data_IF_742077337474
#
_entry.id   IF_742077337474
#
_cell.length_a   1.000
_cell.length_b   1.000
_cell.length_c   1.000
_cell.angle_alpha   90.00
_cell.angle_beta   90.00
_cell.angle_gamma   90.00
#
_symmetry.space_group_name_H-M   'P 1'
#
loop_
_entity.id
_entity.type
_entity.pdbx_description
1 polymer ?
#
# COMPACT_ATOMS: atom_id res chain seq x y z
N UNK A 1 6.05 16.65 0.55
CA UNK A 1 4.39 17.70 0.81
C UNK A 1 3.64 17.42 -0.24
N UNK A 2 3.83 17.58 -1.52
CA UNK A 2 3.31 17.10 -2.88
C UNK A 2 2.24 15.93 -2.55
N UNK A 3 2.95 14.87 -2.31
CA UNK A 3 2.55 13.30 -1.93
C UNK A 3 1.23 13.65 -0.60
N UNK A 4 0.78 14.37 0.12
CA UNK A 4 0.78 14.65 1.38
C UNK A 4 -0.92 15.56 0.95
N UNK A 5 0.08 16.12 0.37
CA UNK A 5 -1.52 17.34 -0.30
C UNK A 5 -2.47 16.81 -0.86
N UNK A 6 -2.05 16.57 -1.89
CA UNK A 6 -2.96 15.03 -2.79
C UNK A 6 -3.72 14.04 -2.34
N UNK A 7 -2.55 13.45 -1.31
CA UNK A 7 -3.78 12.63 -0.19
C UNK A 7 -4.69 13.35 0.60
N UNK A 8 -4.62 14.41 0.82
CA UNK A 8 -5.55 15.39 1.61
C UNK A 8 -6.50 15.75 0.72
N UNK A 9 -6.35 16.22 -0.01
CA UNK A 9 -7.56 16.72 -1.00
C UNK A 9 -8.66 14.66 -1.70
N UNK A 10 -7.43 14.07 -1.98
CA UNK A 10 -8.23 12.96 -2.54
C UNK A 10 -9.13 12.43 -0.68
N UNK A 11 -9.03 12.82 0.25
CA UNK A 11 -9.37 12.43 1.62
C UNK A 11 -10.64 13.39 1.61
N UNK A 12 -10.15 14.70 1.57
CA UNK A 12 -11.65 15.33 2.20
C UNK A 12 -12.48 15.22 0.82
N UNK A 13 -12.28 15.12 -0.48
CA UNK A 13 -13.20 15.43 -1.77
C UNK A 13 -13.84 14.09 -1.84
N UNK A 14 -13.24 12.93 -1.54
CA UNK A 14 -13.56 11.26 -1.92
C UNK A 14 -13.89 10.69 -1.21
N UNK A 15 -12.68 10.36 -0.19
CA UNK A 15 -12.79 8.86 0.78
C UNK A 15 -13.64 9.35 2.37
N UNK A 16 -13.68 10.56 2.57
CA UNK A 16 -14.79 10.96 3.79
C UNK A 16 -16.18 11.08 3.04
N UNK A 17 -16.29 11.49 1.88
CA UNK A 17 -17.51 11.43 1.73
C UNK A 17 -18.13 10.22 1.38
N UNK A 18 -17.49 8.94 0.67
CA UNK A 18 -17.71 7.57 0.36
C UNK A 18 -18.29 7.14 2.01
N UNK A 19 -17.11 7.40 2.71
CA UNK A 19 -17.01 6.52 4.12
C UNK A 19 -18.78 7.08 4.73
N UNK A 20 -19.46 8.46 4.92
CA UNK A 20 -20.44 8.39 5.20
C UNK A 20 -21.70 7.89 4.53
N UNK A 21 -21.14 7.40 3.15
CA UNK A 21 -22.72 7.03 2.46
C UNK A 21 -22.12 5.43 2.55
N UNK A 22 -21.56 4.92 3.32
CA UNK A 22 -21.01 3.32 3.65
C UNK A 22 -20.77 2.77 2.58
N UNK A 23 -20.01 3.37 1.48
CA UNK A 23 -19.45 2.86 0.18
C UNK A 23 -18.48 2.49 0.63
N UNK A 24 -18.02 0.81 -0.06
CA UNK A 24 -16.69 0.48 0.15
C UNK A 24 -15.78 1.14 -0.81
N UNK A 25 -14.58 1.62 -0.60
CA UNK A 25 -13.18 2.60 -1.02
C UNK A 25 -12.24 1.29 -1.25
N UNK A 26 -11.93 1.41 -2.74
CA UNK A 26 -10.33 0.47 -3.48
C UNK A 26 -9.63 1.38 -3.83
N UNK A 27 -8.39 1.58 -2.53
CA UNK A 27 -7.38 2.14 -3.35
C UNK A 27 -6.49 1.63 -3.62
N UNK A 28 -5.70 2.16 -5.04
CA UNK A 28 -4.36 1.26 -5.32
C UNK A 28 -3.44 2.37 -4.97
N UNK A 29 -2.83 2.21 -3.69
CA UNK A 29 -1.98 2.69 -3.25
C UNK A 29 -2.82 3.47 -1.89
N UNK A 30 -2.08 3.81 -0.87
CA UNK A 30 -2.59 4.65 -0.04
C UNK A 30 -1.24 5.63 0.94
N UNK A 31 -1.62 5.61 2.14
CA UNK A 31 -0.46 5.89 3.35
C UNK A 31 0.61 4.82 3.44
N UNK A 32 0.53 3.37 3.41
CA UNK A 32 1.94 2.72 3.42
C UNK A 32 3.25 3.02 2.22
N UNK A 33 2.23 3.48 1.15
CA UNK A 33 3.47 3.71 0.18
C UNK A 33 3.86 4.96 0.32
N UNK A 34 3.62 6.04 0.78
CA UNK A 34 4.25 7.00 1.09
C UNK A 34 5.54 6.60 2.45
N UNK A 35 5.34 5.52 2.93
CA UNK A 35 5.57 5.02 4.01
C UNK A 35 6.85 4.70 3.35
N UNK A 36 6.89 3.54 2.76
CA UNK A 36 7.45 2.57 2.10
C UNK A 36 8.66 3.40 0.87
N UNK A 37 8.42 4.67 0.44
CA UNK A 37 9.13 5.26 -0.74
C UNK A 37 9.31 6.72 0.00
N UNK A 38 8.81 6.95 0.58
CA UNK A 38 9.65 8.40 1.53
C UNK A 38 10.35 8.35 2.32
N UNK A 39 9.90 7.08 3.40
CA UNK A 39 11.05 6.55 4.58
C UNK A 39 12.06 5.43 4.39
N UNK A 40 11.32 4.65 3.75
CA UNK A 40 12.11 3.53 3.86
C UNK A 40 13.23 4.01 2.52
N UNK A 41 12.91 4.42 0.96
CA UNK A 41 13.21 4.56 0.39
C UNK A 41 14.20 5.78 0.42
N UNK A 42 13.72 6.67 0.50
CA UNK A 42 14.84 7.94 0.60
C UNK A 42 15.29 8.73 1.94
N UNK A 43 14.93 7.68 2.66
CA UNK A 43 15.53 8.07 4.44
C UNK A 43 14.76 8.91 5.22
N UNK A 44 13.46 9.35 4.60
CA UNK A 44 12.88 10.68 5.70
C UNK A 44 12.58 10.00 6.40
N UNK A 45 12.59 10.62 8.30
CA UNK A 45 12.32 10.09 9.34
C UNK A 45 10.82 10.12 9.33
N UNK A 46 11.04 8.58 9.89
CA UNK A 46 9.55 7.92 9.89
C UNK A 46 8.46 8.74 11.32
N UNK A 47 8.83 9.13 12.36
CA UNK A 47 7.99 10.37 13.13
C UNK A 47 7.50 11.27 12.46
N UNK A 48 8.50 11.84 11.08
CA UNK A 48 7.79 13.15 10.61
C UNK A 48 6.98 12.89 9.55
N UNK A 49 7.09 11.64 8.97
CA UNK A 49 6.19 11.50 7.92
C UNK A 49 4.77 10.52 8.30
N UNK A 50 4.62 10.35 9.76
CA UNK A 50 3.44 9.89 10.51
C UNK A 50 2.83 11.08 11.03
N UNK A 51 3.76 12.17 11.37
CA UNK A 51 2.70 13.37 11.75
C UNK A 51 1.83 14.39 10.75
N UNK A 52 2.92 14.40 9.83
CA UNK A 52 2.54 14.19 8.32
C UNK A 52 1.57 13.73 7.49
N UNK A 53 1.16 12.19 7.89
CA UNK A 53 0.37 11.66 7.28
C UNK A 53 -1.35 11.89 8.19
N UNK A 54 -0.98 12.11 9.85
CA UNK A 54 -1.89 12.16 10.31
C UNK A 54 -2.82 13.72 9.74
N UNK A 55 -2.02 14.62 9.69
CA UNK A 55 -2.48 15.97 9.39
C UNK A 55 -3.06 15.40 8.14
N UNK A 56 -2.70 14.65 7.10
CA UNK A 56 -3.43 14.92 6.04
C UNK A 56 -4.53 14.00 5.34
N UNK A 57 -4.61 12.94 6.51
CA UNK A 57 -5.68 12.36 6.14
C UNK A 57 -7.16 12.49 7.68
N UNK A 58 -6.20 13.49 8.61
CA UNK A 58 -7.29 12.96 9.69
C UNK A 58 -7.66 11.88 10.46
N UNK A 59 -6.51 10.78 10.60
CA UNK A 59 -7.48 9.67 11.31
C UNK A 59 -7.70 8.73 10.55
N UNK A 60 -7.64 8.76 9.19
CA UNK A 60 -8.46 7.96 8.23
C UNK A 60 -7.24 6.72 7.69
N UNK A 61 -7.65 5.59 8.60
CA UNK A 61 -6.19 4.69 8.21
C UNK A 61 -7.82 3.34 7.58
N UNK A 62 -6.78 2.30 6.43
CA UNK A 62 -7.47 1.67 5.65
C UNK A 62 -8.18 0.65 6.75
N UNK A 63 -9.23 -0.28 6.86
CA UNK A 63 -9.23 -1.37 7.76
C UNK A 63 -8.61 -2.22 7.23
N UNK A 64 -8.06 -2.63 6.23
CA UNK A 64 -7.47 -3.57 5.56
C UNK A 64 -6.27 -3.35 4.38
N UNK A 65 -4.97 -4.10 4.52
CA UNK A 65 -4.38 -3.11 3.26
C UNK A 65 -3.70 -4.72 2.35
N UNK A 66 -3.90 -4.93 1.47
CA UNK A 66 -2.80 -5.75 0.67
C UNK A 66 -1.42 -5.62 0.25
N UNK A 67 -0.62 -6.25 1.24
CA UNK A 67 0.63 -5.91 0.35
C UNK A 67 1.22 -7.28 -0.27
N UNK A 68 1.17 -6.84 -1.56
CA UNK A 68 1.90 -8.08 -2.68
C UNK A 68 3.26 -8.09 -2.65
N UNK A 69 3.56 -9.34 -2.32
CA UNK A 69 4.79 -9.48 -1.57
C UNK A 69 5.82 -9.93 -3.55
N UNK A 70 6.03 -9.49 -4.17
CA UNK A 70 6.82 -9.91 -5.12
C UNK A 70 8.54 -9.56 -4.65
N UNK A 71 9.74 -10.33 -5.70
CA UNK A 71 10.92 -9.62 -5.81
C UNK A 71 11.09 -8.80 -6.44
N UNK A 72 11.26 -7.07 -5.95
CA UNK A 72 11.64 -5.86 -6.75
C UNK A 72 11.98 -6.57 -8.19
N UNK A 73 12.81 -7.05 -8.63
CA UNK A 73 13.76 -7.45 -9.58
C UNK A 73 12.49 -7.74 -10.94
N UNK A 74 11.23 -8.95 -10.37
CA UNK A 74 10.39 -9.48 -11.06
C UNK A 74 9.31 -7.86 -11.08
N UNK A 75 8.84 -7.71 -10.13
CA UNK A 75 7.82 -6.85 -10.41
C UNK A 75 8.52 -5.89 -11.50
N UNK A 76 9.15 -5.03 -11.24
CA UNK A 76 9.83 -3.89 -12.05
C UNK A 76 9.83 -4.44 -13.25
N UNK A 77 10.39 -6.06 -13.84
CA UNK A 77 10.51 -6.37 -15.33
C UNK A 77 8.92 -6.13 -15.79
N UNK A 78 7.87 -7.01 -15.12
CA UNK A 78 6.87 -6.45 -15.23
C UNK A 78 6.10 -5.27 -15.59
N UNK A 79 6.52 -4.94 -14.85
CA UNK A 79 5.73 -3.39 -14.79
C UNK A 79 7.09 -2.14 -15.92
N UNK A 80 7.44 -2.54 -16.37
CA UNK A 80 8.73 -2.12 -17.53
C UNK A 80 7.53 -2.68 -18.95
N UNK A 81 7.26 -4.03 -19.00
CA UNK A 81 6.71 -4.98 -19.95
C UNK A 81 4.86 -4.20 -20.53
N UNK A 82 4.62 -4.51 -18.90
CA UNK A 82 2.87 -3.80 -19.28
C UNK A 82 2.71 -1.82 -19.72
N UNK A 83 3.60 -1.02 -19.20
CA UNK A 83 3.09 -0.09 -19.28
C UNK A 83 4.71 0.93 -19.43
N UNK A 84 5.59 0.43 -19.62
CA UNK A 84 6.75 1.50 -19.85
C UNK A 84 7.36 1.96 -18.94
N UNK A 85 8.57 2.84 -18.83
CA UNK A 85 9.42 3.23 -17.38
C UNK A 85 9.05 4.89 -17.08
N UNK A 86 8.55 4.53 -15.99
CA UNK A 86 8.29 6.52 -15.36
C UNK A 86 9.87 6.72 -14.42
N UNK A 87 9.67 7.85 -13.76
CA UNK A 87 10.80 8.32 -13.16
C UNK A 87 11.26 7.74 -11.74
N UNK A 88 9.69 6.81 -11.28
CA UNK A 88 10.35 6.59 -9.99
C UNK A 88 10.50 5.08 -10.62
N UNK A 89 10.30 4.42 -11.71
CA UNK A 89 11.03 3.29 -12.49
C UNK A 89 12.41 3.41 -12.99
N UNK A 90 12.61 4.30 -12.89
CA UNK A 90 14.44 4.57 -13.46
C UNK A 90 14.93 4.83 -12.10
N UNK A 91 14.57 4.68 -10.87
CA UNK A 91 15.65 5.10 -9.38
C UNK A 91 15.97 3.36 -9.62
N UNK A 92 17.63 3.13 -9.02
CA UNK A 92 18.28 2.23 -8.61
C UNK A 92 17.74 1.15 -8.46
N UNK A 93 18.05 -0.47 -8.68
CA UNK A 93 17.72 -1.38 -8.25
C UNK A 93 17.89 -1.40 -6.55
N UNK A 94 18.75 -0.56 -5.77
CA UNK A 94 19.01 -0.21 -4.37
C UNK A 94 17.68 0.41 -3.58
N UNK A 95 16.98 1.24 -4.38
CA UNK A 95 15.88 2.15 -4.36
C UNK A 95 14.68 1.22 -3.96
N UNK A 96 14.57 0.98 -4.85
CA UNK A 96 13.41 -0.43 -5.14
C UNK A 96 13.75 -1.55 -3.91
N UNK A 97 14.72 -2.15 -3.30
CA UNK A 97 14.88 -3.06 -2.80
C UNK A 97 14.50 -2.08 -1.07
N UNK A 98 14.54 -1.13 -1.57
CA UNK A 98 14.50 -0.52 0.52
C UNK A 98 12.96 -0.31 0.33
N UNK A 99 12.30 0.19 -1.14
CA UNK A 99 11.08 0.36 -0.55
C UNK A 99 10.31 -1.03 -0.61
N UNK A 100 10.73 -2.36 -0.90
CA UNK A 100 10.47 -3.58 -0.65
C UNK A 100 10.65 -3.48 0.86
N UNK A 101 11.86 -3.65 1.22
CA UNK A 101 11.90 -3.86 2.77
C UNK A 101 11.29 -3.48 3.59
N UNK A 102 10.61 -1.72 3.34
CA UNK A 102 9.99 -1.23 4.04
C UNK A 102 9.09 -1.54 4.04
N UNK A 103 8.12 -2.11 2.95
CA UNK A 103 6.30 -2.73 2.86
C UNK A 103 6.62 -4.17 3.55
N UNK A 104 7.71 -4.62 3.97
CA UNK A 104 7.96 -6.07 4.86
C UNK A 104 8.21 -5.27 6.31
N UNK A 105 9.13 -4.32 6.27
CA UNK A 105 8.63 -3.75 7.70
C UNK A 105 7.61 -3.14 7.97
N UNK A 106 6.63 -2.98 7.39
CA UNK A 106 5.16 -2.57 8.02
C UNK A 106 4.36 -3.61 8.11
N UNK A 107 4.32 -4.43 7.59
CA UNK A 107 3.55 -5.62 7.25
C UNK A 107 3.74 -6.22 8.17
N UNK A 108 5.13 -6.56 9.34
CA UNK A 108 5.57 -7.22 10.41
C UNK A 108 4.98 -6.19 11.48
N UNK A 109 5.20 -4.73 11.23
CA UNK A 109 4.77 -3.80 12.33
C UNK A 109 2.91 -3.72 12.38
N UNK A 110 2.45 -3.75 11.06
CA UNK A 110 0.58 -4.21 11.59
C UNK A 110 0.29 -5.32 11.15
N UNK A 111 0.93 -6.77 11.23
CA UNK A 111 -0.05 -7.26 11.12
C UNK A 111 -1.62 -8.16 10.77
N UNK A 112 -2.16 -6.97 11.40
CA UNK A 112 -3.57 -7.05 12.00
C UNK A 112 -4.49 -6.27 10.71
N UNK A 113 -3.68 -5.08 10.48
CA UNK A 113 -4.33 -4.33 9.07
C UNK A 113 -3.53 -4.72 7.87
N UNK A 114 -2.43 -4.94 7.67
CA UNK A 114 -1.29 -5.06 6.46
C UNK A 114 -1.56 -6.71 6.17
N UNK A 115 -2.04 -7.24 5.06
CA UNK A 115 -1.87 -8.80 4.86
C UNK A 115 -1.07 -9.02 3.74
N UNK A 116 0.06 -9.36 4.04
CA UNK A 116 1.16 -9.63 3.03
C UNK A 116 0.18 -11.20 2.05
N UNK A 117 0.59 -10.61 0.63
CA UNK A 117 -0.43 -11.79 -0.44
C UNK A 117 1.17 -12.47 -1.06
N UNK A 118 1.50 -13.57 -1.40
CA UNK A 118 2.46 -13.93 -2.33
C UNK A 118 1.89 -13.71 -4.07
N UNK A 119 2.83 -12.97 -4.43
CA UNK A 119 2.86 -12.48 -5.61
C UNK A 119 3.29 -12.89 -7.09
N UNK A 120 4.26 -13.96 -6.15
CA UNK A 120 4.84 -14.88 -7.12
C UNK A 120 4.29 -16.20 -8.02
N UNK A 121 2.92 -16.50 -7.20
CA UNK A 121 2.09 -17.47 -7.55
C UNK A 121 1.10 -16.88 -9.19
N UNK A 122 0.26 -17.86 -9.64
CA UNK A 122 -0.47 -17.19 -10.92
C UNK A 122 -1.21 -16.22 -10.62
N UNK A 123 -1.85 -15.60 -11.00
CA UNK A 123 -2.52 -15.08 -11.39
C UNK A 123 -4.13 -15.34 -10.08
N UNK A 124 -4.87 -16.10 -10.40
CA UNK A 124 -5.45 -16.80 -9.93
C UNK A 124 -5.82 -17.38 -8.59
N UNK A 125 -3.92 -18.05 -8.59
CA UNK A 125 -4.02 -18.11 -6.43
C UNK A 125 -3.65 -17.19 -6.42
N UNK A 126 -3.01 -15.70 -6.42
CA UNK A 126 -2.84 -14.54 -5.90
C UNK A 126 -4.38 -14.11 -5.42
N UNK A 127 -5.32 -14.26 -6.70
CA UNK A 127 -6.93 -13.72 -6.43
C UNK A 127 -7.39 -14.61 -5.20
N UNK A 128 -6.85 -16.12 -4.90
CA UNK A 128 -7.95 -16.58 -4.42
C UNK A 128 -7.48 -16.26 -2.92
N UNK A 129 -6.05 -16.31 -2.82
CA UNK A 129 -5.21 -15.52 -1.51
C UNK A 129 -6.37 -13.99 -1.07
N UNK A 130 -6.28 -13.06 -1.78
CA UNK A 130 -7.11 -11.99 -1.54
C UNK A 130 -8.42 -11.71 -1.29
N UNK A 131 -8.91 -12.39 -1.63
CA UNK A 131 -10.70 -12.94 -2.17
C UNK A 131 -10.32 -13.59 -0.23
N UNK A 132 -10.01 -14.84 0.12
CA UNK A 132 -10.09 -15.40 1.50
C UNK A 132 -10.10 -13.85 2.49
N UNK A 133 -8.82 -12.89 2.27
CA UNK A 133 -8.40 -12.26 3.69
C UNK A 133 -9.94 -10.96 3.29
N UNK A 134 -10.87 -10.68 2.37
CA UNK A 134 -11.68 -9.98 2.08
C UNK A 134 -13.08 -10.56 2.70
N UNK A 135 -13.44 -11.96 2.38
CA UNK A 135 -14.37 -12.72 2.99
C UNK A 135 -14.10 -12.67 4.38
N UNK A 136 -12.38 -13.20 5.11
CA UNK A 136 -12.46 -13.02 6.68
C UNK A 136 -12.81 -11.61 7.45
N UNK A 137 -12.89 -10.32 6.05
CA UNK A 137 -12.60 -9.07 6.98
C UNK A 137 -14.41 -8.70 7.02
N UNK A 138 -15.10 -9.14 5.78
CA UNK A 138 -16.47 -9.23 5.89
C UNK A 138 -17.25 -10.03 6.58
N UNK A 139 -16.32 -11.19 7.95
CA UNK A 139 -17.26 -11.90 8.41
C UNK A 139 -18.01 -12.88 7.64
N UNK A 140 -16.90 -13.51 6.49
CA UNK A 140 -18.14 -14.27 5.95
C UNK A 140 -17.69 -15.58 5.93
N UNK A 141 -16.27 -15.55 6.50
CA UNK A 141 -15.51 -17.10 7.37
C UNK A 141 -14.69 -16.36 8.51
N UNK A 142 -14.25 -17.19 9.34
CA UNK A 142 -13.81 -16.54 10.72
C UNK A 142 -12.42 -17.15 9.97
N UNK A 143 -12.01 -16.19 10.99
CA UNK A 143 -10.01 -15.09 10.71
C UNK A 143 -9.07 -16.44 11.25
N UNK A 144 -8.32 -17.13 10.21
CA UNK A 144 -8.02 -18.15 11.28
C UNK A 144 -6.42 -17.63 11.86
#
# INVERSE_FOLDING_TARGET
>A
LLYSAARAQLVEQLIKPSIEKNVTIICDRYVDSFYAYQGFGRGIDFGLLMKVTDIAIGGIMPDITFFFDLAPEIGLKRRIEATGSDRIENEDMVFHRKVYDGYRELARRYPRRIKTIDASKPAEDVWKDVRRQIDSALGFIKSV
#
